data_IF_367937742800
#
_entry.id   IF_367937742800
#
_cell.length_a   1.000
_cell.length_b   1.000
_cell.length_c   1.000
_cell.angle_alpha   90.00
_cell.angle_beta   90.00
_cell.angle_gamma   90.00
#
_symmetry.space_group_name_H-M   'P 1'
#
loop_
_entity.id
_entity.type
_entity.pdbx_description
1 polymer ?
#
# COMPACT_ATOMS: atom_id res chain seq x y z
N UNK A 1 16.42 -13.92 3.44
CA UNK A 1 15.90 -14.14 1.76
C UNK A 1 15.02 -13.02 1.66
N UNK A 2 15.59 -12.38 0.47
CA UNK A 2 13.60 -11.63 0.08
C UNK A 2 13.06 -12.36 -0.77
N UNK A 3 11.62 -12.63 -0.06
CA UNK A 3 10.71 -13.02 -0.44
C UNK A 3 10.76 -12.27 -2.29
N UNK A 4 10.37 -12.98 -3.56
CA UNK A 4 10.06 -12.54 -4.69
C UNK A 4 8.66 -11.06 -4.68
N UNK A 5 8.46 -10.79 -5.20
CA UNK A 5 7.37 -9.44 -5.03
C UNK A 5 6.34 -10.15 -5.11
N UNK A 6 5.87 -11.00 -6.35
CA UNK A 6 4.78 -11.73 -6.64
C UNK A 6 4.62 -12.71 -5.35
N UNK A 7 5.17 -13.30 -4.66
CA UNK A 7 4.83 -13.90 -3.29
C UNK A 7 4.18 -13.25 -2.25
N UNK A 8 4.79 -11.63 -2.21
CA UNK A 8 4.27 -10.65 -1.36
C UNK A 8 3.07 -10.58 -1.66
N UNK A 9 2.23 -10.21 -3.33
CA UNK A 9 1.43 -9.73 -3.35
C UNK A 9 0.10 -10.67 -3.54
N UNK A 10 0.47 -12.08 -3.90
CA UNK A 10 -0.74 -13.07 -3.95
C UNK A 10 -0.85 -13.44 -2.65
N UNK A 11 0.03 -13.15 -1.43
CA UNK A 11 0.18 -13.82 -0.31
C UNK A 11 -0.87 -12.95 0.45
N UNK A 12 -0.81 -11.46 0.39
CA UNK A 12 -1.63 -10.47 1.00
C UNK A 12 -3.50 -10.49 0.37
N UNK A 13 -3.16 -11.16 -1.21
CA UNK A 13 -4.56 -11.46 -1.60
C UNK A 13 -5.42 -12.38 -1.23
N UNK A 14 -4.41 -13.18 -0.84
CA UNK A 14 -5.03 -14.89 -0.53
C UNK A 14 -5.59 -14.65 0.89
N UNK A 15 -5.18 -14.16 1.62
CA UNK A 15 -5.27 -13.67 3.21
C UNK A 15 -6.55 -12.25 3.40
N UNK A 16 -6.83 -11.77 2.39
CA UNK A 16 -7.84 -10.64 2.07
C UNK A 16 -8.80 -11.24 2.06
N UNK A 17 -9.05 -12.28 0.79
CA UNK A 17 -9.89 -13.42 0.36
C UNK A 17 -10.74 -13.93 1.20
N UNK A 18 -9.87 -14.64 2.26
CA UNK A 18 -10.45 -15.46 3.72
C UNK A 18 -10.97 -14.38 4.30
N UNK A 19 -10.02 -13.15 5.31
CA UNK A 19 -10.39 -12.56 6.04
C UNK A 19 -11.45 -11.69 5.62
N UNK A 20 -11.58 -11.04 4.72
CA UNK A 20 -12.74 -9.62 4.38
C UNK A 20 -14.11 -10.19 4.39
N UNK A 21 -14.17 -11.34 4.00
CA UNK A 21 -15.79 -11.93 4.13
C UNK A 21 -16.56 -11.41 5.86
N UNK A 22 -15.64 -12.21 6.10
CA UNK A 22 -15.39 -12.26 7.74
C UNK A 22 -15.45 -10.91 8.39
N UNK A 23 -14.91 -10.50 8.39
CA UNK A 23 -15.38 -9.05 8.51
C UNK A 23 -16.39 -8.08 8.13
N UNK A 24 -16.70 -8.48 7.05
CA UNK A 24 -17.63 -7.72 6.45
C UNK A 24 -18.72 -7.96 7.10
N UNK A 25 -19.05 -9.62 7.16
CA UNK A 25 -20.32 -10.51 7.88
C UNK A 25 -20.06 -10.25 9.80
N UNK A 26 -19.22 -9.22 10.26
CA UNK A 26 -18.82 -9.20 11.41
C UNK A 26 -18.95 -7.65 12.25
N UNK A 27 -19.12 -6.86 10.40
CA UNK A 27 -19.13 -5.58 10.64
C UNK A 27 -18.47 -5.03 11.35
N UNK A 28 -17.12 -5.62 11.38
CA UNK A 28 -15.56 -5.65 12.06
C UNK A 28 -14.97 -4.78 10.99
N UNK A 29 -14.12 -3.91 11.11
CA UNK A 29 -13.21 -3.45 10.22
C UNK A 29 -13.65 -3.21 8.47
N UNK A 30 -14.76 -2.95 8.34
CA UNK A 30 -15.58 -2.73 7.42
C UNK A 30 -14.75 -1.36 6.80
N UNK A 31 -14.89 -0.22 7.41
CA UNK A 31 -14.29 0.75 7.23
C UNK A 31 -12.75 0.75 6.71
N UNK A 32 -11.99 0.08 7.20
CA UNK A 32 -10.32 -0.66 6.89
C UNK A 32 -10.66 -1.29 5.29
N UNK A 33 -11.87 -2.11 5.13
CA UNK A 33 -11.95 -3.31 4.18
C UNK A 33 -12.79 -2.41 2.98
N UNK A 34 -13.28 -1.37 2.96
CA UNK A 34 -13.82 -0.61 2.02
C UNK A 34 -12.84 0.34 1.62
N UNK A 35 -11.78 1.05 2.56
CA UNK A 35 -10.56 2.01 1.94
C UNK A 35 -9.25 0.93 1.40
N UNK A 36 -9.24 -0.11 1.59
CA UNK A 36 -7.95 -1.17 1.33
C UNK A 36 -8.60 -1.31 -0.27
N UNK A 37 -10.12 -1.34 -0.41
CA UNK A 37 -10.35 -1.74 -2.17
C UNK A 37 -10.42 -0.40 -2.93
N UNK A 38 -10.48 0.29 -2.39
CA UNK A 38 -10.60 1.81 -2.86
C UNK A 38 -8.70 2.35 -3.34
N UNK A 39 -8.06 2.44 -2.51
CA UNK A 39 -6.85 2.04 -2.58
C UNK A 39 -5.97 1.49 -3.62
N UNK A 40 -7.16 -0.08 -4.28
CA UNK A 40 -6.24 -0.56 -5.01
C UNK A 40 -6.37 0.41 -6.25
N UNK A 41 -7.06 1.38 -6.64
CA UNK A 41 -7.63 2.11 -7.72
C UNK A 41 -5.95 2.80 -8.56
N UNK A 42 -4.70 3.23 -7.29
CA UNK A 42 -3.35 3.61 -7.38
C UNK A 42 -3.23 2.51 -8.39
N UNK A 43 -3.46 1.46 -8.28
CA UNK A 43 -2.27 0.18 -9.15
C UNK A 43 -2.78 0.44 -11.15
N UNK A 44 -4.29 1.39 -11.28
CA UNK A 44 -3.97 1.33 -12.82
C UNK A 44 -3.40 2.25 -12.97
N UNK A 45 -2.01 3.23 -12.18
CA UNK A 45 -1.29 4.20 -13.00
C UNK A 45 0.12 3.35 -12.74
N UNK A 46 -0.05 2.50 -11.98
CA UNK A 46 1.43 1.38 -11.64
C UNK A 46 1.05 0.51 -12.87
N UNK A 47 0.24 -0.40 -13.16
CA UNK A 47 0.01 -1.16 -14.47
C UNK A 47 0.65 -0.19 -15.66
N UNK A 48 -0.19 1.33 -15.63
CA UNK A 48 0.13 1.94 -17.10
C UNK A 48 1.63 1.72 -16.87
N UNK A 49 2.68 2.44 -15.71
CA UNK A 49 3.68 2.60 -15.62
C UNK A 49 4.45 0.98 -15.92
N UNK A 50 4.01 -0.04 -15.61
CA UNK A 50 4.88 -1.34 -15.95
C UNK A 50 4.67 -1.45 -17.55
N UNK A 51 3.66 -1.18 -18.35
CA UNK A 51 3.28 -1.57 -19.45
C UNK A 51 4.40 -0.54 -20.36
N UNK A 52 4.46 0.50 -19.75
CA UNK A 52 5.18 1.36 -20.16
C UNK A 52 6.55 0.88 -20.02
N UNK A 53 6.97 0.49 -19.44
CA UNK A 53 8.22 -0.05 -19.37
C UNK A 53 8.50 -1.26 -20.17
N UNK A 54 7.85 -2.60 -19.90
CA UNK A 54 7.38 -3.84 -21.01
C UNK A 54 7.38 -3.29 -22.58
N UNK A 55 7.06 -2.16 -23.17
CA UNK A 55 6.66 -1.60 -24.46
C UNK A 55 7.95 -0.90 -25.04
N UNK A 56 8.96 -1.03 -23.71
CA UNK A 56 10.55 -0.14 -24.39
C UNK A 56 10.27 1.12 -24.19
N UNK A 57 8.92 1.73 -23.61
CA UNK A 57 8.40 3.23 -23.76
C UNK A 57 8.80 3.64 -21.73
N UNK A 58 9.78 3.18 -21.51
CA UNK A 58 10.48 3.76 -19.71
C UNK A 58 10.80 5.01 -19.79
N UNK A 59 10.59 5.92 -20.57
CA UNK A 59 11.55 6.90 -20.76
C UNK A 59 10.59 8.08 -21.02
N UNK A 60 10.75 9.56 -21.32
CA UNK A 60 10.37 10.68 -21.97
C UNK A 60 9.10 11.04 -21.20
N UNK A 61 8.37 12.23 -21.71
CA UNK A 61 7.03 12.38 -20.82
C UNK A 61 6.06 11.71 -20.41
N UNK A 62 5.64 10.25 -21.28
CA UNK A 62 4.40 10.00 -21.22
C UNK A 62 4.91 9.25 -19.65
N UNK A 63 6.52 8.64 -19.51
CA UNK A 63 6.64 7.74 -18.63
C UNK A 63 6.88 9.00 -17.14
N UNK A 64 6.92 9.71 -17.39
CA UNK A 64 7.28 10.99 -16.47
C UNK A 64 5.69 10.94 -15.75
N UNK A 65 4.67 11.11 -16.68
CA UNK A 65 3.69 11.62 -16.17
C UNK A 65 2.59 10.45 -15.77
N UNK A 66 3.22 9.10 -15.81
CA UNK A 66 2.86 7.74 -15.28
C UNK A 66 3.44 7.83 -14.03
N UNK A 67 4.58 8.16 -13.57
CA UNK A 67 4.98 8.26 -12.66
C UNK A 67 4.67 9.35 -11.73
N UNK A 68 4.28 10.12 -12.08
CA UNK A 68 4.02 11.44 -11.33
C UNK A 68 2.28 10.89 -10.75
N UNK A 69 1.01 10.44 -11.83
CA UNK A 69 -0.08 10.09 -11.50
C UNK A 69 0.30 9.01 -10.51
N UNK A 70 0.93 8.19 -10.50
CA UNK A 70 1.22 6.92 -9.89
C UNK A 70 1.38 7.43 -7.95
N UNK A 71 2.46 8.11 -8.12
CA UNK A 71 3.02 8.87 -7.27
C UNK A 71 1.62 9.34 -6.35
N UNK A 72 1.03 10.25 -6.62
CA UNK A 72 0.19 11.08 -6.61
C UNK A 72 -1.10 10.60 -6.29
N UNK A 73 -1.49 9.13 -6.71
CA UNK A 73 -2.58 8.68 -6.13
C UNK A 73 -1.86 7.47 -5.11
N UNK A 74 -0.64 7.20 -5.04
CA UNK A 74 -0.45 6.46 -4.20
C UNK A 74 -0.53 7.57 -3.13
N UNK A 75 0.25 8.33 -2.98
CA UNK A 75 -0.11 9.77 -1.43
C UNK A 75 -1.44 9.79 -0.97
N UNK A 76 -2.40 10.04 -2.45
CA UNK A 76 -4.05 10.36 -1.91
C UNK A 76 -4.90 9.22 -1.48
N UNK A 77 -4.66 8.10 -1.61
CA UNK A 77 -5.64 6.82 -2.12
C UNK A 77 -4.67 6.11 -0.58
N UNK A 78 -3.85 5.70 0.05
CA UNK A 78 -3.05 4.77 0.50
C UNK A 78 -2.23 5.57 1.59
N UNK A 79 -1.79 7.08 1.67
CA UNK A 79 -1.04 7.56 2.70
C UNK A 79 -1.28 8.71 3.52
N UNK A 80 -2.23 9.87 2.72
CA UNK A 80 -3.24 10.66 3.54
C UNK A 80 -4.48 10.13 4.28
N UNK A 81 -5.06 8.96 4.21
CA UNK A 81 -6.23 8.04 5.03
C UNK A 81 -5.38 7.84 6.07
N UNK A 82 -4.58 6.93 6.16
CA UNK A 82 -3.68 6.65 7.04
C UNK A 82 -3.95 7.44 8.41
N UNK A 83 -3.84 8.43 8.97
CA UNK A 83 -4.17 8.83 10.25
C UNK A 83 -5.48 9.02 10.43
N UNK A 84 -6.77 9.11 9.90
CA UNK A 84 -7.72 9.37 9.58
C UNK A 84 -8.28 7.38 10.20
N UNK A 85 -8.20 6.56 9.61
CA UNK A 85 -8.33 5.16 9.87
C UNK A 85 -7.66 4.96 10.88
N UNK A 86 -6.24 5.22 10.92
CA UNK A 86 -5.94 4.78 12.72
C UNK A 86 -6.60 5.57 13.86
N UNK A 87 -7.18 6.64 13.81
CA UNK A 87 -7.61 7.17 14.81
C UNK A 87 -9.18 6.41 14.91
N UNK A 88 -9.82 6.17 13.32
CA UNK A 88 -10.88 5.50 14.31
C UNK A 88 -10.92 4.00 14.56
N UNK A 89 -9.53 3.00 14.30
CA UNK A 89 -9.41 1.81 14.94
C UNK A 89 -9.32 2.35 16.50
N UNK A 90 -8.53 3.28 16.73
CA UNK A 90 -8.08 3.73 17.92
C UNK A 90 -9.26 3.66 18.99
N UNK A 91 -10.00 4.53 18.66
CA UNK A 91 -11.44 4.76 19.50
C UNK A 91 -12.74 4.04 18.97
N UNK A 92 -12.57 2.79 18.14
CA UNK A 92 -13.57 1.86 17.97
C UNK A 92 -13.60 1.30 19.68
N UNK A 93 -15.19 0.87 19.77
CA UNK A 93 -15.08 -0.01 21.05
C UNK A 93 -15.23 -1.37 20.80
N UNK A 94 -13.88 -1.65 21.28
CA UNK A 94 -14.08 -3.62 21.08
C UNK A 94 -14.54 -4.11 22.06
N UNK A 95 -15.15 -3.92 23.12
CA UNK A 95 -16.05 -4.39 24.18
C UNK A 95 -17.20 -5.57 23.45
N UNK A 96 -17.75 -5.38 22.49
CA UNK A 96 -18.82 -5.94 22.11
C UNK A 96 -17.61 -7.12 21.12
N UNK A 97 -17.14 -7.54 20.81
CA UNK A 97 -15.88 -7.97 19.85
C UNK A 97 -15.68 -9.14 20.31
N UNK A 98 -15.40 -10.77 19.69
CA UNK A 98 -15.35 -11.89 19.73
C UNK A 98 -13.60 -12.14 19.76
N UNK A 99 -12.76 -12.35 21.09
CA UNK A 99 -11.52 -12.41 21.07
C UNK A 99 -10.91 -12.84 19.59
N UNK A 100 -11.42 -13.80 19.12
CA UNK A 100 -11.14 -13.94 17.19
C UNK A 100 -11.46 -12.93 16.51
N UNK A 101 -12.17 -12.54 16.25
CA UNK A 101 -12.66 -11.33 15.70
C UNK A 101 -11.63 -9.87 15.75
N UNK A 102 -11.57 -9.78 17.09
CA UNK A 102 -10.25 -8.69 17.61
C UNK A 102 -8.82 -9.28 17.00
N UNK A 103 -8.92 -10.75 17.35
CA UNK A 103 -7.32 -10.88 17.07
C UNK A 103 -7.15 -11.18 15.51
N UNK A 104 -7.71 -11.57 14.50
CA UNK A 104 -8.33 -11.10 13.13
C UNK A 104 -8.07 -9.68 12.45
N UNK A 105 -8.80 -8.99 13.33
CA UNK A 105 -8.76 -7.87 13.18
C UNK A 105 -7.35 -6.83 12.81
N UNK A 106 -7.18 -7.18 14.58
CA UNK A 106 -5.92 -6.56 14.94
C UNK A 106 -4.55 -6.91 14.39
N UNK A 107 -4.26 -8.36 13.70
CA UNK A 107 -3.51 -9.14 12.93
C UNK A 107 -3.18 -8.52 11.56
N UNK A 108 -4.68 -8.52 10.99
CA UNK A 108 -4.79 -8.20 9.34
C UNK A 108 -4.93 -6.36 9.03
N UNK A 109 -5.65 -5.43 9.78
CA UNK A 109 -5.72 -4.07 9.54
C UNK A 109 -4.67 -3.48 9.76
N UNK A 110 -3.21 -4.03 10.30
CA UNK A 110 -1.97 -2.82 10.90
C UNK A 110 -1.21 -3.40 9.23
N UNK A 111 -1.15 -4.42 9.13
CA UNK A 111 -0.48 -5.11 7.61
C UNK A 111 -0.29 -4.13 6.48
N UNK A 112 -1.90 -4.10 6.00
CA UNK A 112 -1.47 -3.11 4.98
C UNK A 112 -1.20 -1.61 4.99
N UNK A 113 -1.41 -1.27 6.46
CA UNK A 113 -0.95 0.28 6.45
C UNK A 113 0.59 -0.08 6.64
N UNK A 114 1.04 -0.71 7.06
CA UNK A 114 2.85 -1.15 7.10
C UNK A 114 3.38 -0.93 5.84
N UNK A 115 2.88 -2.14 4.71
CA UNK A 115 2.79 -1.88 3.43
C UNK A 115 2.67 -0.89 2.89
N UNK A 116 1.95 -0.27 3.22
CA UNK A 116 1.30 1.36 2.15
C UNK A 116 2.84 2.13 3.08
N UNK A 117 3.22 2.49 4.02
CA UNK A 117 4.40 2.43 4.60
C UNK A 117 5.19 2.48 4.05
N UNK A 118 5.58 1.24 3.68
CA UNK A 118 7.28 0.69 3.16
C UNK A 118 6.93 0.87 1.71
N UNK A 119 6.26 0.83 1.18
CA UNK A 119 6.22 1.55 -0.42
C UNK A 119 6.51 2.94 -0.41
N UNK A 120 5.81 3.50 0.48
CA UNK A 120 5.94 5.00 0.41
C UNK A 120 7.78 5.47 0.59
N UNK A 121 8.29 4.93 1.59
CA UNK A 121 9.49 5.04 1.71
C UNK A 121 10.32 4.50 0.76
N UNK A 122 10.49 3.38 -0.27
CA UNK A 122 10.78 3.40 -1.16
C UNK A 122 10.94 4.37 -2.09
N UNK A 123 9.73 4.77 -2.53
CA UNK A 123 9.09 5.86 -3.57
C UNK A 123 10.04 6.72 -3.26
N UNK A 124 10.46 7.59 -1.82
CA UNK A 124 11.41 8.75 -1.27
C UNK A 124 12.05 8.81 -2.12
N UNK A 125 12.52 7.30 -0.96
CA UNK A 125 14.28 6.86 -1.60
C UNK A 125 14.80 7.11 -3.00
N UNK A 126 13.48 6.41 -3.82
CA UNK A 126 13.98 6.75 -5.68
C UNK A 126 14.47 8.27 -5.76
N UNK A 127 13.60 9.22 -5.48
CA UNK A 127 13.64 10.58 -5.75
C UNK A 127 14.92 11.07 -4.77
N UNK A 128 15.48 10.99 -4.09
CA UNK A 128 16.53 11.76 -3.23
C UNK A 128 17.97 10.95 -4.07
N UNK A 129 18.40 11.89 -4.78
CA UNK A 129 19.74 11.21 -5.45
C UNK A 129 20.68 11.19 -4.33
N UNK A 130 20.51 11.50 -3.26
CA UNK A 130 21.57 11.73 -1.83
C UNK A 130 22.98 10.78 -1.69
N UNK A 131 22.93 9.89 -2.27
CA UNK A 131 24.23 8.75 -2.13
C UNK A 131 25.01 8.68 -3.25
N UNK A 132 24.77 9.17 -4.46
CA UNK A 132 25.58 8.70 -5.41
C UNK A 132 26.51 9.44 -5.81
N UNK A 133 26.62 11.07 -5.33
CA UNK A 133 27.26 11.93 -6.02
C UNK A 133 28.52 11.77 -4.87
N UNK A 134 28.44 11.99 -3.76
CA UNK A 134 29.42 11.78 -2.61
C UNK A 134 30.64 10.25 -2.92
N UNK A 135 30.17 9.72 -3.51
CA UNK A 135 31.48 8.88 -3.88
C UNK A 135 32.15 8.91 -5.49
N UNK A 136 32.00 10.03 -5.82
CA UNK A 136 32.52 10.59 -7.67
C UNK A 136 33.21 11.33 -7.20
N UNK A 137 33.31 12.33 -6.20
CA UNK A 137 33.86 13.45 -5.44
C UNK A 137 34.99 12.94 -4.38
N UNK A 138 35.48 11.56 -4.30
CA UNK A 138 36.64 11.47 -3.54
C UNK A 138 37.56 11.62 -4.46
N UNK A 139 38.89 12.76 -3.85
CA UNK A 139 40.10 12.67 -5.22
C UNK A 139 40.72 11.56 -4.41
#
# INVERSE_FOLDING_TARGET
MKLPMYVQIWGHHILSMLIWPIGLHTNIATVFIAWFLLSEGSNIFLNCRTLLIKFNAGHGAKFAAANALFSLSFLVLRILPIPLFMAFWYGFDWSHTTWFTLAMAASSTPLPVMLNLYWFSLMRSMVSPSKKKKLKEKP
#
